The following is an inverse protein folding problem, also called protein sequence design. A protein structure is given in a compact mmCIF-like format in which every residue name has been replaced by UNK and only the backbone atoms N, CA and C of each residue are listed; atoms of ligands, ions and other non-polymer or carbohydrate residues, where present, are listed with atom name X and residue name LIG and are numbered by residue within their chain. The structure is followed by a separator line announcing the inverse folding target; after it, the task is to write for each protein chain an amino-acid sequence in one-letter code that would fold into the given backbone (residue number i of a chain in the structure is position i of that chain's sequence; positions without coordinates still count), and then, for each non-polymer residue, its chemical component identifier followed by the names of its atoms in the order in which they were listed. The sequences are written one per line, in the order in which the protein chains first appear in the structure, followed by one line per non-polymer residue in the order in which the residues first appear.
data_IF_434122362765
#
_entry.id   IF_434122362765
#
_cell.length_a   1.000
_cell.length_b   1.000
_cell.length_c   1.000
_cell.angle_alpha   90.00
_cell.angle_beta   90.00
_cell.angle_gamma   90.00
#
_symmetry.space_group_name_H-M   'P 1'
#
loop_
_entity.id
_entity.type
_entity.pdbx_description
1 polymer ?
#
# COMPACT_ATOMS: atom_id res chain seq x y z
N UNK A 1 13.99 13.63 -8.54
CA UNK A 1 12.77 13.39 -8.67
C UNK A 1 11.42 14.05 -7.81
N UNK A 2 12.08 14.57 -6.56
CA UNK A 2 10.97 15.54 -6.22
C UNK A 2 10.49 17.05 -6.69
N UNK A 3 12.17 17.67 -7.22
CA UNK A 3 11.91 18.85 -7.77
C UNK A 3 11.02 18.87 -9.43
N UNK A 4 10.90 17.44 -10.18
CA UNK A 4 10.07 17.29 -11.25
C UNK A 4 8.74 17.19 -11.00
N UNK A 5 8.52 16.70 -9.93
CA UNK A 5 7.66 16.08 -9.42
C UNK A 5 6.87 17.33 -8.83
N UNK A 6 7.45 18.50 -8.71
CA UNK A 6 6.58 19.68 -7.73
C UNK A 6 6.48 20.62 -8.94
N UNK A 7 7.58 20.79 -10.10
CA UNK A 7 7.35 21.46 -11.43
C UNK A 7 5.88 21.18 -12.17
N UNK A 8 5.27 19.52 -12.25
CA UNK A 8 4.71 19.01 -12.78
C UNK A 8 3.01 19.22 -12.97
N UNK A 9 2.84 19.61 -13.64
CA UNK A 9 1.07 20.00 -13.57
C UNK A 9 0.23 18.54 -13.56
N UNK A 10 -0.25 18.60 -12.13
CA UNK A 10 -1.67 18.13 -11.81
C UNK A 10 -2.48 17.56 -13.17
N UNK A 11 -2.41 16.23 -13.48
CA UNK A 11 -3.02 15.72 -14.82
C UNK A 11 -4.74 15.27 -14.91
N UNK A 12 -4.92 16.24 -13.44
CA UNK A 12 -6.67 17.23 -13.38
C UNK A 12 -6.54 18.17 -12.34
N UNK A 13 -7.61 18.87 -12.47
CA UNK A 13 -7.99 19.92 -11.30
C UNK A 13 -7.94 18.94 -10.04
N UNK A 14 -7.20 19.75 -9.20
CA UNK A 14 -7.24 19.13 -7.70
C UNK A 14 -9.02 19.13 -7.00
N UNK A 15 -9.45 18.01 -6.92
CA UNK A 15 -11.36 17.77 -5.86
C UNK A 15 -11.79 17.60 -7.30
N UNK A 16 -11.51 17.42 -9.00
CA UNK A 16 -12.36 16.25 -10.05
C UNK A 16 -12.05 15.28 -9.98
N UNK A 17 -11.83 14.60 -9.18
CA UNK A 17 -11.40 12.94 -8.91
C UNK A 17 -10.06 12.74 -8.22
N UNK A 18 -9.87 11.36 -8.65
CA UNK A 18 -8.12 10.92 -7.85
C UNK A 18 -7.69 9.66 -8.86
N UNK A 19 -6.70 9.07 -8.94
CA UNK A 19 -5.83 8.37 -9.20
C UNK A 19 -4.77 7.94 -8.39
N UNK A 20 -4.70 6.57 -7.83
CA UNK A 20 -3.64 6.07 -7.36
C UNK A 20 -2.11 6.34 -7.78
N UNK A 21 -1.27 7.05 -7.16
CA UNK A 21 -0.08 7.63 -6.88
C UNK A 21 1.14 6.71 -6.86
N UNK A 22 1.37 5.28 -7.62
CA UNK A 22 1.84 4.23 -7.52
C UNK A 22 3.42 4.06 -6.93
N UNK A 23 3.97 5.16 -7.34
CA UNK A 23 5.50 5.69 -7.05
C UNK A 23 5.75 6.98 -6.70
N UNK A 24 4.86 7.73 -7.28
CA UNK A 24 4.95 9.36 -6.62
C UNK A 24 4.29 9.57 -5.57
N UNK A 25 3.53 9.00 -5.16
CA UNK A 25 3.19 9.04 -3.88
C UNK A 25 4.03 9.23 -2.79
N UNK A 26 5.45 8.00 -2.60
CA UNK A 26 6.46 7.56 -1.92
C UNK A 26 7.53 8.61 -2.18
N UNK A 27 7.54 9.52 -2.84
CA UNK A 27 8.50 10.98 -3.53
C UNK A 27 7.81 12.16 -2.80
N UNK A 28 6.47 12.11 -2.62
CA UNK A 28 5.87 13.52 -2.16
C UNK A 28 5.99 13.10 -0.77
N UNK A 29 5.31 12.12 -0.13
CA UNK A 29 5.46 12.16 1.12
C UNK A 29 6.86 11.80 2.08
N UNK A 30 7.75 10.92 1.58
CA UNK A 30 8.94 11.30 1.23
C UNK A 30 9.95 12.53 1.40
N UNK A 31 9.32 13.46 0.55
CA UNK A 31 9.93 14.56 1.15
C UNK A 31 9.52 15.28 2.16
N UNK A 32 8.26 15.39 2.29
CA UNK A 32 7.54 15.93 3.78
C UNK A 32 8.07 15.69 5.03
N UNK A 33 8.43 13.83 4.94
CA UNK A 33 8.76 13.67 6.23
C UNK A 33 10.28 14.36 6.42
N UNK A 34 11.36 13.95 5.40
CA UNK A 34 12.62 14.62 5.17
C UNK A 34 12.35 16.22 6.02
N UNK A 35 11.65 17.22 5.60
CA UNK A 35 11.72 18.40 5.47
C UNK A 35 10.80 18.54 7.14
N UNK A 36 9.89 17.76 7.31
CA UNK A 36 9.08 17.81 9.01
C UNK A 36 10.24 17.52 9.60
N UNK A 37 10.67 16.39 9.38
CA UNK A 37 11.59 15.05 10.70
C UNK A 37 13.17 15.54 10.54
N UNK A 38 13.73 16.10 9.17
CA UNK A 38 15.41 16.55 8.96
C UNK A 38 16.14 15.31 8.58
N UNK A 39 14.87 13.48 8.38
CA UNK A 39 15.49 12.17 8.07
C UNK A 39 15.45 12.18 6.84
N UNK A 40 16.15 10.70 6.30
CA UNK A 40 15.43 10.11 5.49
C UNK A 40 14.33 9.48 5.31
N UNK A 41 13.51 9.19 4.47
CA UNK A 41 11.97 8.68 5.08
C UNK A 41 12.01 7.65 5.72
N UNK A 42 12.89 6.53 5.15
CA UNK A 42 12.71 5.15 5.97
C UNK A 42 14.04 4.92 7.11
N UNK A 43 14.71 6.38 7.62
CA UNK A 43 15.26 6.75 9.05
C UNK A 43 14.02 7.46 9.87
N UNK A 44 13.21 7.85 8.96
CA UNK A 44 11.84 8.25 9.71
C UNK A 44 10.89 7.68 10.51
N UNK A 45 11.05 6.27 9.57
CA UNK A 45 9.90 5.69 9.82
C UNK A 45 10.60 4.27 10.75
N UNK A 46 11.87 4.04 10.66
CA UNK A 46 12.11 3.41 11.43
C UNK A 46 12.03 3.66 13.18
N UNK A 47 12.75 5.33 13.22
CA UNK A 47 12.60 5.90 14.54
C UNK A 47 11.15 5.99 15.23
N UNK A 48 10.01 6.60 14.08
CA UNK A 48 8.90 6.81 14.94
C UNK A 48 7.79 5.75 14.89
N UNK A 49 7.96 4.89 13.99
CA UNK A 49 7.23 3.65 14.24
C UNK A 49 7.71 2.54 14.16
N UNK A 50 8.97 1.92 13.95
CA UNK A 50 8.99 0.75 13.55
C UNK A 50 10.36 0.54 15.11
N UNK A 51 10.76 0.80 15.41
CA UNK A 51 11.89 0.63 16.62
C UNK A 51 10.60 1.21 17.64
N UNK A 52 9.99 1.80 17.71
CA UNK A 52 9.29 1.96 18.98
C UNK A 52 8.27 1.19 19.08
N UNK A 53 7.60 0.50 18.22
CA UNK A 53 6.55 -0.86 18.46
C UNK A 53 7.74 -2.16 18.01
N UNK A 54 8.33 -2.08 18.23
CA UNK A 54 9.15 -3.55 18.30
C UNK A 54 9.12 -4.07 16.49
N UNK A 55 8.83 -3.18 15.47
CA UNK A 55 8.74 -4.09 14.18
C UNK A 55 9.94 -4.17 13.56
N UNK A 56 9.62 -5.14 12.81
CA UNK A 56 10.90 -5.40 11.89
C UNK A 56 9.92 -5.35 10.72
N UNK A 57 10.60 -4.11 10.09
CA UNK A 57 10.19 -3.38 9.29
C UNK A 57 11.33 -1.95 8.55
N UNK A 58 11.12 -2.25 7.02
CA UNK A 58 12.41 -1.20 6.60
C UNK A 58 11.97 -0.83 5.27
N UNK A 59 12.51 0.48 5.06
CA UNK A 59 12.17 1.25 3.73
C UNK A 59 13.87 1.30 3.29
N UNK A 60 14.78 1.24 2.96
CA UNK A 60 16.03 1.29 2.95
C UNK A 60 16.85 0.10 3.38
N UNK A 61 16.43 -0.96 3.59
CA UNK A 61 17.68 -2.38 3.99
C UNK A 61 18.72 -2.49 3.63
N UNK A 62 19.62 -2.70 5.01
CA UNK A 62 20.66 -2.86 4.85
C UNK A 62 21.73 -4.42 4.44
N UNK A 63 22.43 -4.02 3.70
CA UNK A 63 23.06 -5.39 3.32
C UNK A 63 23.04 -6.87 4.04
N UNK A 64 23.26 -6.24 5.38
CA UNK A 64 23.67 -7.74 6.41
C UNK A 64 22.22 -8.64 6.22
N UNK A 65 21.37 -7.60 6.04
CA UNK A 65 19.61 -8.33 6.44
C UNK A 65 19.39 -8.95 4.53
N UNK A 66 19.68 -8.78 4.19
CA UNK A 66 19.71 -9.32 2.42
C UNK A 66 19.66 -11.01 2.79
N UNK A 67 19.82 -11.81 3.68
CA UNK A 67 20.12 -13.04 3.57
C UNK A 67 18.64 -13.71 4.23
N UNK A 68 17.99 -12.89 5.04
CA UNK A 68 16.46 -13.45 5.43
C UNK A 68 15.34 -12.75 4.56
N UNK A 69 15.85 -12.04 3.20
CA UNK A 69 14.71 -11.79 2.60
C UNK A 69 14.32 -12.74 1.12
N UNK A 70 13.06 -13.52 1.12
CA UNK A 70 12.52 -13.99 0.56
C UNK A 70 12.50 -13.37 -1.08
N UNK A 71 12.63 -14.58 -1.96
CA UNK A 71 12.49 -14.02 -3.38
C UNK A 71 11.18 -14.37 -3.75
N UNK A 72 11.22 -13.11 -4.42
CA UNK A 72 9.88 -12.81 -5.22
C UNK A 72 9.40 -13.71 -6.43
N UNK A 73 8.42 -14.20 -6.47
CA UNK A 73 8.63 -14.69 -7.65
C UNK A 73 6.73 -14.59 -7.89
N UNK A 74 6.44 -14.57 -9.44
CA UNK A 74 5.15 -14.78 -10.11
C UNK A 74 4.60 -15.58 -10.44
N UNK A 75 2.95 -15.58 -10.21
CA UNK A 75 1.98 -16.48 -9.99
C UNK A 75 2.18 -17.09 -11.34
N UNK A 76 2.03 -18.38 -12.13
CA UNK A 76 1.54 -18.97 -13.55
C UNK A 76 0.13 -19.23 -13.49
N UNK A 77 -0.35 -18.57 -14.86
CA UNK A 77 -1.43 -18.99 -15.24
C UNK A 77 -2.67 -18.71 -14.68
N UNK A 78 -2.16 -17.62 -14.12
CA UNK A 78 -3.55 -16.69 -13.28
C UNK A 78 -3.79 -15.47 -14.24
N UNK A 79 -5.17 -15.10 -14.45
CA UNK A 79 -5.28 -13.87 -15.04
C UNK A 79 -5.31 -12.82 -14.56
N UNK A 80 -5.85 -13.18 -13.30
CA UNK A 80 -6.00 -11.53 -12.37
C UNK A 80 -7.62 -11.23 -12.19
N UNK A 81 -8.40 -10.50 -11.29
CA UNK A 81 -9.61 -10.29 -11.33
C UNK A 81 -9.66 -9.19 -12.14
N UNK A 82 -11.08 -8.53 -12.54
CA UNK A 82 -11.23 -7.50 -13.58
C UNK A 82 -10.27 -6.66 -13.81
N UNK A 83 -9.88 -5.74 -12.90
CA UNK A 83 -9.17 -4.45 -12.33
C UNK A 83 -7.67 -4.98 -12.58
N UNK A 84 -7.02 -5.72 -12.57
CA UNK A 84 -5.88 -6.46 -12.92
C UNK A 84 -5.80 -6.62 -14.34
N UNK A 85 -6.97 -7.00 -15.46
CA UNK A 85 -7.13 -6.87 -16.41
C UNK A 85 -7.35 -6.03 -17.28
N UNK A 86 -8.22 -4.93 -16.76
CA UNK A 86 -8.73 -3.44 -16.89
C UNK A 86 -7.22 -2.66 -17.34
N UNK A 87 -6.43 -3.07 -16.03
CA UNK A 87 -5.00 -2.04 -15.72
C UNK A 87 -3.93 -2.60 -16.73
N UNK A 88 -3.66 -3.70 -16.70
CA UNK A 88 -2.58 -4.67 -18.27
C UNK A 88 -3.22 -4.04 -18.86
N UNK A 89 -4.67 -3.68 -19.90
CA UNK A 89 -4.52 -3.53 -20.78
C UNK A 89 -4.80 -2.20 -21.00
N UNK A 90 -4.49 -1.04 -20.01
CA UNK A 90 -4.47 0.00 -20.50
C UNK A 90 -3.04 0.05 -20.35
N UNK A 91 -2.55 -0.33 -19.80
CA UNK A 91 -0.62 -0.29 -19.21
C UNK A 91 -0.19 -0.86 -20.91
N UNK A 92 -0.36 -1.60 -21.99
CA UNK A 92 -0.10 -2.38 -22.85
C UNK A 92 -0.42 -1.41 -24.09
N UNK A 93 -1.10 -0.92 -24.15
CA UNK A 93 -2.24 -1.16 -25.01
C UNK A 93 -2.26 0.89 -25.64
N UNK A 94 -2.19 1.71 -24.09
CA UNK A 94 -3.29 2.88 -23.95
C UNK A 94 -1.86 3.85 -23.52
N UNK A 95 0.03 3.88 -24.15
CA UNK A 95 0.66 4.33 -24.13
C UNK A 95 0.53 5.93 -23.12
N UNK A 96 -0.45 6.78 -23.51
CA UNK A 96 -0.70 7.76 -23.25
C UNK A 96 -1.58 8.01 -22.06
N UNK A 97 -2.09 7.07 -21.71
CA UNK A 97 -2.88 7.04 -20.41
C UNK A 97 -2.48 7.18 -19.06
N UNK A 98 -3.28 7.82 -18.30
CA UNK A 98 -2.21 7.86 -16.41
C UNK A 98 -2.23 6.42 -16.02
N UNK A 99 -2.98 5.33 -16.52
CA UNK A 99 -2.37 3.78 -15.88
C UNK A 99 -1.13 3.59 -16.48
N UNK A 100 -0.92 4.13 -18.20
CA UNK A 100 0.06 3.32 -18.56
C UNK A 100 1.55 4.17 -17.93
N UNK A 101 1.29 5.76 -17.89
CA UNK A 101 2.43 6.36 -17.03
C UNK A 101 2.66 6.20 -15.73
N UNK A 102 1.72 6.03 -15.14
CA UNK A 102 2.08 5.30 -13.48
C UNK A 102 2.63 4.21 -13.36
N UNK A 103 2.25 3.33 -14.18
CA UNK A 103 3.32 1.88 -14.18
C UNK A 103 4.03 1.18 -14.89
N UNK A 104 4.38 2.39 -15.82
CA UNK A 104 5.50 1.93 -16.51
C UNK A 104 6.89 3.64 -16.90
N UNK A 105 6.82 4.01 -15.28
CA UNK A 105 7.77 5.49 -15.09
C UNK A 105 7.86 5.29 -13.44
N UNK A 106 9.14 4.55 -13.38
CA UNK A 106 9.87 4.15 -14.38
C UNK A 106 9.82 2.44 -14.91
N UNK A 107 10.14 2.53 -15.88
CA UNK A 107 10.09 0.44 -16.66
C UNK A 107 10.24 -0.10 -16.13
N UNK A 108 11.11 -0.17 -14.76
CA UNK A 108 11.71 -1.17 -14.11
C UNK A 108 10.55 -1.49 -12.74
N UNK A 109 9.79 -0.88 -12.61
CA UNK A 109 9.22 -0.85 -11.45
C UNK A 109 8.25 -2.17 -11.11
N UNK A 110 8.58 -2.85 -11.84
CA UNK A 110 7.44 -4.68 -12.14
C UNK A 110 8.63 -5.02 -11.80
N UNK A 111 9.55 -4.81 -12.05
CA UNK A 111 10.95 -6.02 -12.40
C UNK A 111 12.04 -5.92 -11.56
N UNK A 112 12.18 -5.16 -10.43
CA UNK A 112 13.05 -4.54 -9.80
C UNK A 112 12.96 -5.19 -8.33
N UNK A 113 12.13 -6.15 -8.03
CA UNK A 113 12.09 -5.91 -6.14
C UNK A 113 13.32 -7.22 -5.97
N UNK A 114 13.63 -7.94 -6.66
CA UNK A 114 14.45 -8.63 -6.46
C UNK A 114 15.96 -8.26 -6.34
N UNK A 115 16.42 -7.49 -6.55
CA UNK A 115 17.53 -6.70 -6.77
C UNK A 115 18.07 -5.90 -5.53
N UNK A 116 19.64 -6.05 -5.56
CA UNK A 116 20.18 -5.37 -4.18
C UNK A 116 19.67 -3.82 -4.64
N UNK A 117 20.02 -3.22 -5.46
CA UNK A 117 19.55 -1.69 -5.48
C UNK A 117 18.34 -1.38 -4.87
N UNK A 118 16.92 -2.39 -5.27
CA UNK A 118 15.62 -2.33 -4.65
C UNK A 118 15.62 -2.53 -3.74
N UNK A 119 16.07 -3.11 -2.82
CA UNK A 119 15.92 -2.96 -1.20
C UNK A 119 16.71 -1.90 -0.94
N UNK A 120 17.92 -1.24 -1.07
CA UNK A 120 18.63 -0.60 -0.39
C UNK A 120 17.93 1.10 -0.30
N UNK A 121 17.29 0.97 -1.56
CA UNK A 121 16.55 2.60 -1.98
C UNK A 121 15.64 2.39 -0.96
N UNK A 122 15.38 3.76 -0.49
CA UNK A 122 14.40 4.63 0.15
C UNK A 122 13.18 5.06 -0.75
N UNK A 123 12.15 4.05 -0.83
CA UNK A 123 11.00 3.80 -1.64
C UNK A 123 9.37 4.15 -1.15
N UNK A 124 8.91 4.52 0.29
CA UNK A 124 7.88 4.37 0.94
C UNK A 124 6.74 3.91 0.24
N UNK A 125 6.12 4.26 -0.69
CA UNK A 125 5.07 3.62 -1.77
C UNK A 125 5.31 2.27 -2.10
N UNK A 126 6.59 1.67 -2.08
CA UNK A 126 6.61 0.51 -3.11
C UNK A 126 7.76 -0.59 -2.84
N UNK A 127 8.81 -0.37 -1.89
CA UNK A 127 9.42 -1.34 -1.27
C UNK A 127 10.12 -1.55 -0.15
N UNK A 128 8.96 -1.38 0.89
CA UNK A 128 9.28 -1.75 2.51
C UNK A 128 8.84 -3.19 2.54
N UNK A 129 10.30 -3.33 3.27
CA UNK A 129 10.93 -4.89 3.62
C UNK A 129 9.95 -5.29 4.88
N UNK A 130 9.19 -6.01 5.04
CA UNK A 130 8.71 -6.77 6.86
C UNK A 130 8.53 -7.88 6.17
N UNK A 131 7.22 -8.28 7.51
CA UNK A 131 6.62 -9.49 7.74
C UNK A 131 5.30 -9.22 7.95
N UNK A 132 4.29 -10.44 7.89
CA UNK A 132 2.81 -10.19 8.32
C UNK A 132 2.81 -9.40 10.06
N UNK A 133 3.39 -9.85 10.86
CA UNK A 133 3.63 -9.44 12.41
C UNK A 133 4.25 -8.18 12.16
N UNK A 134 4.97 -8.15 11.84
CA UNK A 134 5.17 -6.03 11.81
C UNK A 134 4.55 -5.03 10.89
N UNK A 135 3.22 -5.75 10.19
CA UNK A 135 2.20 -5.53 9.35
C UNK A 135 0.64 -5.02 10.52
N UNK A 136 0.61 -6.25 10.91
CA UNK A 136 -0.30 -6.36 11.89
C UNK A 136 0.19 -5.32 13.28
N UNK A 137 1.48 -5.06 13.61
CA UNK A 137 1.93 -4.74 14.78
C UNK A 137 1.41 -3.20 14.45
N UNK A 138 1.99 -2.73 13.41
CA UNK A 138 1.83 -1.50 13.00
C UNK A 138 0.28 -1.00 12.92
N UNK A 139 -0.59 -1.94 12.79
CA UNK A 139 -2.22 -1.43 12.23
C UNK A 139 -2.43 -1.63 13.87
N UNK A 140 -1.97 -2.21 15.02
CA UNK A 140 -2.40 -2.23 16.42
C UNK A 140 -2.11 -1.08 16.93
N UNK A 141 -0.66 -0.64 16.93
CA UNK A 141 -0.22 0.51 17.42
C UNK A 141 -0.99 1.99 16.67
N UNK A 142 -1.60 1.41 15.92
CA UNK A 142 -2.61 2.85 15.38
C UNK A 142 -4.20 2.30 15.66
N UNK A 143 -4.35 1.62 16.38
CA UNK A 143 -5.72 1.01 17.14
C UNK A 143 -5.25 1.62 18.80
N UNK A 144 -4.54 1.16 19.70
CA UNK A 144 -4.02 0.97 20.60
C UNK A 144 -3.69 2.84 21.18
N UNK A 145 -3.71 3.92 20.03
CA UNK A 145 -3.38 4.93 19.97
C UNK A 145 -1.67 5.06 20.56
N UNK A 146 -0.93 4.06 20.40
CA UNK A 146 0.66 4.23 20.44
C UNK A 146 0.86 5.03 19.12
N UNK A 147 0.79 5.25 18.20
CA UNK A 147 1.09 6.06 17.04
C UNK A 147 0.55 7.20 16.52
N UNK A 148 -1.09 7.49 16.75
CA UNK A 148 -1.89 8.85 16.66
C UNK A 148 -2.98 8.82 17.79
N UNK A 149 -2.61 9.87 18.48
CA UNK A 149 -3.93 10.62 18.99
C UNK A 149 -5.37 9.94 17.91
N UNK A 150 -6.35 9.85 18.95
CA UNK A 150 -7.58 9.51 18.42
C UNK A 150 -8.35 10.58 17.42
N UNK A 151 -7.86 11.78 17.77
CA UNK A 151 -8.68 12.54 16.56
C UNK A 151 -8.06 12.97 15.48
N UNK A 152 -6.60 12.24 15.59
CA UNK A 152 -5.69 11.81 14.00
C UNK A 152 -6.21 10.79 13.14
N UNK A 153 -6.29 10.08 14.27
CA UNK A 153 -6.99 8.47 13.51
C UNK A 153 -8.06 9.02 12.99
N UNK A 154 -8.85 9.63 13.62
CA UNK A 154 -10.27 9.54 13.16
C UNK A 154 -10.16 10.40 11.58
N UNK A 155 -9.45 11.33 11.64
CA UNK A 155 -8.85 11.82 10.32
C UNK A 155 -8.03 11.34 9.54
N UNK A 156 -7.23 10.47 9.72
CA UNK A 156 -6.87 9.27 8.64
C UNK A 156 -7.67 8.21 8.05
N UNK A 157 -8.74 7.98 8.83
CA UNK A 157 -9.91 6.93 8.33
C UNK A 157 -11.25 7.75 8.16
N UNK A 158 -10.95 9.16 7.89
CA UNK A 158 -12.47 9.76 6.97
C UNK A 158 -12.42 9.70 5.82
N UNK A 159 -13.04 9.15 4.90
CA UNK A 159 -13.57 9.51 3.74
C UNK A 159 -12.75 11.01 2.86
N UNK A 160 -11.60 10.53 2.35
CA UNK A 160 -11.17 11.69 1.51
C UNK A 160 -11.87 11.98 0.03
N UNK A 161 -11.94 10.85 -0.51
CA UNK A 161 -12.58 10.51 -1.94
C UNK A 161 -12.76 9.10 -1.81
N UNK A 162 -13.37 8.90 -2.81
CA UNK A 162 -14.73 7.69 -3.04
C UNK A 162 -14.64 8.19 -4.85
N UNK A 163 -14.78 6.56 -5.11
CA UNK A 163 -15.17 7.05 -6.78
C UNK A 163 -14.25 6.22 -7.41
N UNK A 164 -14.41 6.15 -8.77
CA UNK A 164 -13.65 5.40 -10.16
C UNK A 164 -12.30 6.13 -10.34
N UNK A 165 -11.22 5.31 -9.89
CA UNK A 165 -9.84 5.79 -9.63
C UNK A 165 -9.39 5.90 -11.01
N UNK A 166 -8.63 6.76 -11.98
CA UNK A 166 -8.40 7.11 -12.91
C UNK A 166 -7.18 6.92 -13.03
N UNK A 167 -6.63 5.98 -12.19
CA UNK A 167 -4.96 5.19 -12.46
C UNK A 167 -5.42 3.34 -12.60
N UNK A 168 -6.16 3.18 -11.12
CA UNK A 168 -6.57 1.73 -11.10
C UNK A 168 -7.41 1.06 -11.62
N UNK A 169 -8.21 2.51 -12.63
CA UNK A 169 -9.75 1.69 -13.38
C UNK A 169 -10.26 0.86 -12.71
N UNK A 170 -10.82 1.05 -10.92
CA UNK A 170 -11.74 0.39 -10.31
C UNK A 170 -12.01 1.09 -9.11
N UNK A 171 -13.67 1.52 -8.93
CA UNK A 171 -13.17 2.10 -7.53
C UNK A 171 -12.84 1.86 -5.99
N UNK A 172 -12.08 2.97 -5.91
CA UNK A 172 -11.52 3.02 -4.55
C UNK A 172 -12.47 3.97 -3.71
N UNK A 173 -11.90 3.79 -2.45
CA UNK A 173 -12.14 4.53 -1.47
C UNK A 173 -10.97 4.97 -0.28
N UNK A 174 -10.68 6.29 -0.34
CA UNK A 174 -9.44 6.74 0.37
C UNK A 174 -10.02 7.80 1.68
N UNK A 175 -8.62 7.20 2.62
CA UNK A 175 -8.55 8.54 3.77
C UNK A 175 -6.67 8.96 3.37
N UNK A 176 -6.47 9.43 4.61
CA UNK A 176 -5.35 9.77 4.43
C UNK A 176 -4.18 9.21 4.20
N UNK A 177 -3.52 8.10 3.07
CA UNK A 177 -2.38 7.30 3.08
C UNK A 177 -3.17 5.55 3.29
N UNK A 178 -4.59 5.54 3.41
CA UNK A 178 -4.95 4.54 3.84
C UNK A 178 -6.43 4.02 2.85
N UNK A 179 -6.33 2.47 2.13
CA UNK A 179 -7.69 2.61 1.67
C UNK A 179 -8.58 2.15 2.97
N UNK A 180 -9.97 2.83 2.58
CA UNK A 180 -11.14 2.53 3.34
C UNK A 180 -12.09 0.53 2.74
N UNK A 181 -12.78 0.27 3.67
CA UNK A 181 -13.75 -0.26 3.62
C UNK A 181 -14.85 -0.08 2.71
N UNK A 182 -14.74 -1.46 1.52
CA UNK A 182 -15.75 -1.16 0.30
C UNK A 182 -16.31 -2.66 0.39
N UNK A 183 -17.65 -2.54 0.88
CA UNK A 183 -18.58 -4.36 1.25
C UNK A 183 -18.79 -4.51 -0.40
N UNK A 184 -19.11 -2.99 -1.23
CA UNK A 184 -20.24 -3.39 -2.16
C UNK A 184 -19.28 -3.31 -3.52
N UNK A 185 -17.79 -3.75 -3.47
CA UNK A 185 -16.84 -4.32 -4.19
C UNK A 185 -16.15 -5.33 -3.92
N UNK A 186 -16.11 -6.54 -4.64
CA UNK A 186 -15.93 -8.10 -4.33
C UNK A 186 -14.07 -8.02 -4.01
N UNK A 187 -13.68 -7.48 -4.62
CA UNK A 187 -12.02 -7.18 -4.47
C UNK A 187 -11.81 -6.43 -3.07
N UNK A 188 -12.49 -5.23 -2.37
CA UNK A 188 -12.31 -4.13 -2.03
C UNK A 188 -12.64 -4.06 -0.67
N UNK A 189 -13.22 -5.17 -0.20
CA UNK A 189 -13.79 -5.02 1.46
C UNK A 189 -12.42 -6.14 2.40
N UNK A 190 -12.00 -5.67 3.38
CA UNK A 190 -11.45 -6.05 4.24
C UNK A 190 -11.90 -7.14 4.86
N UNK A 191 -13.34 -7.64 4.49
CA UNK A 191 -13.83 -8.62 5.13
C UNK A 191 -14.42 -8.72 6.80
N UNK A 192 -13.95 -7.49 7.68
CA UNK A 192 -14.32 -7.64 9.17
C UNK A 192 -15.63 -6.62 9.63
N UNK A 193 -15.19 -5.34 9.16
CA UNK A 193 -16.60 -3.88 9.24
C UNK A 193 -16.32 -3.24 8.42
N UNK A 194 -17.07 -1.96 8.81
CA UNK A 194 -17.02 -0.89 7.66
C UNK A 194 -16.41 0.04 7.70
N UNK A 195 -15.69 -0.21 9.41
CA UNK A 195 -14.90 0.98 9.40
C UNK A 195 -13.22 0.25 9.22
N UNK A 196 -13.41 -0.87 9.22
CA UNK A 196 -11.95 -1.05 8.37
C UNK A 196 -11.10 -0.72 7.91
N UNK A 197 -9.46 -0.22 8.21
CA UNK A 197 -9.01 0.76 7.36
C UNK A 197 -7.41 0.06 6.89
N UNK A 198 -6.71 0.34 6.08
CA UNK A 198 -5.61 -0.62 5.72
C UNK A 198 -4.86 0.05 4.11
N UNK A 199 -3.83 -1.22 3.88
CA UNK A 199 -3.39 -0.74 2.36
C UNK A 199 -3.27 -2.14 1.83
N UNK A 200 -4.00 -2.81 0.61
CA UNK A 200 -3.24 -4.14 -0.34
C UNK A 200 -2.11 -3.62 -0.64
N UNK A 201 -1.30 -4.06 -1.01
CA UNK A 201 0.38 -4.40 -1.78
C UNK A 201 -0.16 -4.99 -2.76
N UNK A 202 0.43 -4.66 -4.21
CA UNK A 202 0.75 -5.63 -5.21
C UNK A 202 1.16 -6.67 -5.41
N UNK A 203 0.61 -8.07 -5.66
CA UNK A 203 1.08 -9.43 -5.38
C UNK A 203 0.32 -10.15 -4.38
N UNK A 204 -0.09 -9.02 -3.39
CA UNK A 204 -1.39 -9.76 -2.73
C UNK A 204 -1.24 -9.59 -0.99
N UNK A 205 0.07 -8.96 -0.54
CA UNK A 205 0.48 -8.62 0.38
C UNK A 205 -0.74 -7.51 1.34
N UNK A 206 -1.22 -7.71 2.44
CA UNK A 206 -2.28 -6.08 2.77
C UNK A 206 -1.64 -6.34 4.09
N UNK A 207 -1.05 -5.10 4.78
CA UNK A 207 -2.04 -4.94 6.38
C UNK A 207 -3.23 -4.11 6.39
N UNK A 208 -4.35 -4.11 7.54
CA UNK A 208 -5.29 -3.39 7.97
C UNK A 208 -5.79 -3.47 9.01
N UNK A 209 -6.04 -2.93 9.88
CA UNK A 209 -7.09 -3.01 11.02
C UNK A 209 -8.85 -2.78 11.15
N UNK A 210 -9.34 -3.24 12.00
CA UNK A 210 -11.26 -3.15 12.09
C UNK A 210 -11.17 -2.09 13.36
N UNK A 211 -11.43 -0.95 13.66
CA UNK A 211 -11.78 -0.52 14.99
C UNK A 211 -12.74 -0.80 16.16
N UNK A 212 -13.90 -1.66 15.16
CA UNK A 212 -14.94 -2.32 16.00
C UNK A 212 -14.83 -3.56 16.66
N UNK A 213 -13.89 -4.27 15.49
CA UNK A 213 -13.79 -5.95 16.33
C UNK A 213 -11.99 -5.43 17.41
N UNK A 214 -11.56 -4.06 17.62
CA UNK A 214 -10.12 -4.10 18.08
C UNK A 214 -9.26 -5.19 17.53
N UNK A 215 -9.41 -5.38 16.20
CA UNK A 215 -8.44 -6.32 15.47
C UNK A 215 -7.55 -5.73 14.60
N UNK A 216 -5.80 -5.99 13.94
CA UNK A 216 -5.37 -5.87 13.71
C UNK A 216 -4.74 -7.06 12.63
N UNK A 217 -4.97 -7.01 11.41
CA UNK A 217 -4.59 -8.15 10.57
C UNK A 217 -3.18 -7.93 9.31
N UNK A 218 -2.38 -8.68 9.43
CA UNK A 218 -1.23 -8.73 8.32
C UNK A 218 -1.27 -10.15 7.41
N UNK A 219 -0.69 -10.08 6.35
CA UNK A 219 -0.26 -10.97 5.32
C UNK A 219 0.12 -10.64 4.59
N UNK A 220 1.23 -11.62 4.58
CA UNK A 220 2.43 -11.08 3.38
C UNK A 220 2.47 -12.34 2.55
N UNK A 221 3.14 -12.56 1.19
CA UNK A 221 3.44 -13.24 0.30
C UNK A 221 4.84 -13.01 -0.26
N UNK A 222 5.31 -14.27 -1.31
CA UNK A 222 6.67 -14.12 -2.07
C UNK A 222 5.99 -14.25 -3.30
N UNK A 223 4.84 -14.94 -3.45
CA UNK A 223 4.72 -15.32 -4.75
C UNK A 223 2.97 -14.50 -5.30
N UNK A 224 3.48 -13.71 -5.71
CA UNK A 224 2.97 -12.39 -6.18
C UNK A 224 1.99 -13.03 -6.85
N UNK A 225 0.53 -12.31 -6.96
CA UNK A 225 -0.82 -12.77 -7.46
C UNK A 225 -0.84 -11.09 -8.63
N UNK A 226 -2.10 -11.46 -9.16
CA UNK A 226 -2.31 -10.43 -10.04
C UNK A 226 -3.59 -9.51 -10.05
N UNK A 227 -4.10 -9.18 -8.89
CA UNK A 227 -5.01 -8.53 -7.87
C UNK A 227 -4.66 -7.00 -7.74
N UNK A 228 -5.27 -6.02 -8.16
CA UNK A 228 -5.27 -4.69 -7.74
C UNK A 228 -5.50 -4.13 -6.30
N UNK A 229 -6.87 -4.91 -5.68
CA UNK A 229 -6.54 -4.54 -4.48
C UNK A 229 -6.70 -5.53 -3.53
N UNK A 230 -7.66 -6.31 -2.65
CA UNK A 230 -7.77 -7.69 -1.98
C UNK A 230 -6.91 -8.83 -2.84
N UNK A 231 -6.58 -9.37 -2.43
CA UNK A 231 -5.98 -11.34 -2.94
C UNK A 231 -6.57 -11.88 -2.03
N UNK A 232 -7.51 -12.95 -2.90
CA UNK A 232 -8.46 -13.98 -2.93
C UNK A 232 -7.72 -14.92 -1.55
N UNK A 233 -6.39 -14.73 -1.34
CA UNK A 233 -5.49 -15.60 -0.19
C UNK A 233 -6.11 -14.99 1.06
N UNK A 234 -5.52 -13.51 0.84
CA UNK A 234 -5.62 -13.01 2.11
C UNK A 234 -7.58 -12.67 2.40
N UNK A 235 -8.28 -12.67 1.84
CA UNK A 235 -9.60 -12.71 2.13
C UNK A 235 -9.98 -13.90 2.79
N UNK A 236 -9.76 -15.13 2.50
CA UNK A 236 -10.06 -16.31 2.84
C UNK A 236 -9.49 -16.50 4.15
N UNK A 237 -8.33 -16.28 4.40
CA UNK A 237 -7.76 -15.80 5.94
C UNK A 237 -8.76 -14.89 7.21
N UNK A 238 -9.11 -13.84 6.44
CA UNK A 238 -10.03 -12.80 7.00
C UNK A 238 -11.41 -13.47 7.27
N UNK A 239 -11.53 -14.63 6.34
CA UNK A 239 -12.82 -14.91 5.98
C UNK A 239 -13.18 -16.04 7.80
N UNK A 240 -11.71 -16.66 8.31
CA UNK A 240 -11.86 -17.50 9.27
C UNK A 240 -11.16 -16.28 9.97
N UNK A 241 -10.91 -15.68 10.35
CA UNK A 241 -10.79 -14.80 11.62
C UNK A 241 -12.04 -14.15 11.60
N UNK A 242 -12.85 -13.94 11.13
CA UNK A 242 -14.11 -12.96 11.27
C UNK A 242 -14.79 -14.36 11.93
N UNK A 243 -14.89 -15.48 11.62
CA UNK A 243 -15.50 -16.76 12.20
C UNK A 243 -15.41 -17.00 13.78
N UNK A 244 -13.87 -16.67 13.82
CA UNK A 244 -13.06 -16.89 15.19
C UNK A 244 -13.54 -15.08 16.29
N UNK A 245 -14.22 -14.41 15.59
CA UNK A 245 -14.91 -13.52 16.53
C UNK A 245 -16.38 -13.25 16.53
N UNK A 246 -17.00 -14.17 16.27
CA UNK A 246 -18.40 -14.43 16.73
C UNK A 246 -18.03 -15.48 17.56
#
# INVERSE_FOLDING_TARGET
MTAALAAEEPWWTPGQGHGYAAITYGWLVGEMLRRADGRGPGESIAARIARPLGLDFHVGLQDDQFHRVAHIARGKGNAGDDAAQRVRQATMREPASITAKAFTNPPSIMTSTNKPEWRRMQQPAANGHGNARSLAGFYNGLLDGSLLEADMLNELTREHSLGQDKTLLTSTRLGLGCMLDQPGVANATYGLGPKAFGHPGAGGSVGFADPDDEVAFGFVTNTLGPYILMDPRAQKLVGVLRECLQ
#
